data_IF_514041930495
#
_entry.id   IF_514041930495
#
_cell.length_a   1.000
_cell.length_b   1.000
_cell.length_c   1.000
_cell.angle_alpha   90.00
_cell.angle_beta   90.00
_cell.angle_gamma   90.00
#
_symmetry.space_group_name_H-M   'P 1'
#
loop_
_entity.id
_entity.type
_entity.pdbx_description
1 polymer ?
#
# COMPACT_ATOMS: atom_id res chain seq x y z
N UNK A 1 -42.40 48.46 -2.04
CA UNK A 1 -41.65 48.06 -3.39
C UNK A 1 -39.53 48.72 -2.45
N UNK A 2 -39.20 47.52 -1.83
CA UNK A 2 -38.33 46.35 -2.55
C UNK A 2 -38.03 45.24 -1.28
N UNK A 3 -39.18 43.84 -1.83
CA UNK A 3 -38.67 42.85 -1.12
C UNK A 3 -37.13 42.15 -1.98
N UNK A 4 -36.23 42.13 -0.91
CA UNK A 4 -35.25 40.91 -0.60
C UNK A 4 -34.61 40.36 -2.43
N UNK A 5 -33.46 40.76 -2.26
CA UNK A 5 -32.27 40.30 -3.21
C UNK A 5 -31.17 39.89 -1.69
N UNK A 6 -31.38 38.44 -1.37
CA UNK A 6 -30.58 38.04 -0.56
C UNK A 6 -30.92 36.37 0.02
N UNK A 7 -30.98 35.79 -1.51
CA UNK A 7 -31.01 34.49 -1.44
C UNK A 7 -30.55 33.66 -1.96
N UNK A 8 -28.98 34.23 -2.48
CA UNK A 8 -28.05 33.10 -3.48
C UNK A 8 -26.83 33.26 -3.17
N UNK A 9 -26.26 33.49 -1.54
CA UNK A 9 -25.30 33.25 -0.98
C UNK A 9 -25.07 32.45 0.02
N UNK A 10 -25.83 31.54 0.26
CA UNK A 10 -26.47 30.36 1.19
C UNK A 10 -26.19 28.94 0.60
N UNK A 11 -26.56 29.30 -0.75
CA UNK A 11 -26.57 27.48 -1.22
C UNK A 11 -25.22 26.94 -2.06
N UNK A 12 -23.96 28.11 -1.89
CA UNK A 12 -22.49 27.55 -2.32
C UNK A 12 -21.89 26.84 -0.84
N UNK A 13 -22.55 26.94 0.08
CA UNK A 13 -21.85 26.44 1.75
C UNK A 13 -21.86 24.91 1.52
N UNK A 14 -23.17 24.34 1.00
CA UNK A 14 -23.16 22.63 1.32
C UNK A 14 -22.80 22.16 -0.09
N UNK A 15 -22.02 22.26 -1.06
CA UNK A 15 -21.43 21.31 -1.74
C UNK A 15 -20.15 20.60 -1.17
N UNK A 16 -20.16 20.87 -0.46
CA UNK A 16 -17.98 20.51 0.15
C UNK A 16 -18.20 20.05 1.08
N UNK A 17 -19.17 18.86 1.32
CA UNK A 17 -19.26 17.51 2.64
C UNK A 17 -18.86 15.98 2.33
N UNK A 18 -19.03 15.89 0.67
CA UNK A 18 -19.50 14.60 0.24
C UNK A 18 -17.82 14.16 -0.65
N UNK A 19 -16.63 14.95 -0.34
CA UNK A 19 -15.21 14.90 -0.35
C UNK A 19 -14.77 13.69 0.62
N UNK A 20 -15.19 12.48 1.02
CA UNK A 20 -14.40 11.27 1.14
C UNK A 20 -13.42 11.70 1.88
N UNK A 21 -13.87 11.41 3.09
CA UNK A 21 -12.78 11.15 4.64
C UNK A 21 -12.55 9.50 4.52
N UNK A 22 -11.98 8.85 4.04
CA UNK A 22 -11.25 7.62 3.53
C UNK A 22 -9.76 7.80 4.25
N UNK A 23 -10.18 6.89 5.13
CA UNK A 23 -8.95 6.59 5.75
C UNK A 23 -7.39 5.55 4.58
N UNK A 24 -6.84 6.63 4.61
CA UNK A 24 -5.25 5.95 3.59
C UNK A 24 -5.13 4.67 3.66
N UNK A 25 -5.15 3.96 1.99
CA UNK A 25 -4.84 2.10 2.70
C UNK A 25 -3.86 2.50 1.73
N UNK A 26 -3.08 1.29 2.48
CA UNK A 26 -1.30 0.96 1.63
C UNK A 26 -1.55 -0.50 1.13
N UNK A 27 -1.06 -0.27 -0.07
CA UNK A 27 -1.02 -1.74 -0.78
C UNK A 27 0.71 -1.99 -1.10
N UNK A 28 0.81 -3.40 -0.07
CA UNK A 28 2.42 -3.96 -0.60
C UNK A 28 1.85 -5.08 -1.93
N UNK A 29 3.33 -4.00 -2.89
CA UNK A 29 2.68 -5.20 -4.10
C UNK A 29 3.76 -6.22 -4.68
N UNK A 30 3.65 -7.37 -4.14
CA UNK A 30 5.10 -7.81 -4.49
C UNK A 30 5.28 -7.98 -6.23
N UNK A 31 5.92 -8.32 -6.75
CA UNK A 31 7.12 -8.75 -8.32
C UNK A 31 6.38 -9.98 -8.63
N UNK A 32 5.49 -10.63 -8.26
CA UNK A 32 5.19 -12.52 -8.49
C UNK A 32 3.61 -12.61 -8.41
N UNK A 33 3.19 -13.62 -9.37
CA UNK A 33 2.02 -14.04 -9.34
C UNK A 33 1.18 -15.19 -7.94
N UNK A 34 0.75 -14.67 -7.22
CA UNK A 34 0.58 -15.78 -6.32
C UNK A 34 -0.87 -16.54 -6.75
N UNK A 35 -1.33 -17.51 -6.15
CA UNK A 35 -2.21 -18.70 -6.32
C UNK A 35 -2.96 -18.50 -4.89
N UNK A 36 -4.11 -17.49 -5.04
CA UNK A 36 -4.66 -17.03 -3.54
C UNK A 36 -5.35 -18.85 -2.91
N UNK A 37 -4.39 -18.20 -1.93
CA UNK A 37 -4.72 -19.15 -0.64
C UNK A 37 -3.96 -19.65 0.19
N UNK A 38 -3.34 -19.98 0.88
CA UNK A 38 -2.66 -20.44 1.94
C UNK A 38 -1.63 -21.31 1.65
N UNK A 39 0.09 -20.63 2.29
CA UNK A 39 0.99 -21.27 2.49
C UNK A 39 2.06 -21.04 1.29
N UNK A 40 2.76 -20.22 1.40
CA UNK A 40 3.62 -19.94 0.58
C UNK A 40 5.08 -20.36 0.69
N UNK A 41 4.94 -21.83 0.76
CA UNK A 41 6.23 -22.78 1.67
C UNK A 41 6.67 -23.47 0.22
N UNK A 42 6.13 -23.63 -1.09
CA UNK A 42 6.90 -24.74 -2.34
C UNK A 42 7.01 -23.44 -3.44
N UNK A 43 6.20 -22.52 -3.31
CA UNK A 43 6.23 -22.10 -4.57
C UNK A 43 7.60 -20.30 -5.28
N UNK A 44 8.42 -20.23 -4.20
CA UNK A 44 9.42 -19.28 -3.45
C UNK A 44 10.04 -19.37 -5.27
N UNK A 45 10.29 -20.47 -6.09
CA UNK A 45 11.24 -20.44 -7.00
C UNK A 45 10.77 -20.49 -8.76
N UNK A 46 9.49 -20.82 -8.63
CA UNK A 46 8.48 -21.25 -9.73
C UNK A 46 7.92 -20.15 -10.37
N UNK A 47 7.69 -18.95 -9.45
CA UNK A 47 6.12 -18.20 -10.16
C UNK A 47 7.17 -16.42 -9.76
N UNK A 48 8.24 -16.20 -9.05
CA UNK A 48 8.84 -15.12 -9.69
C UNK A 48 9.36 -15.48 -10.74
N UNK A 49 8.46 -14.29 -11.90
CA UNK A 49 8.80 -13.79 -13.41
C UNK A 49 10.39 -13.62 -13.67
N UNK A 50 10.93 -14.77 -13.17
CA UNK A 50 12.12 -14.69 -13.36
C UNK A 50 13.44 -13.44 -13.23
N UNK A 51 12.63 -12.52 -11.99
CA UNK A 51 12.97 -11.45 -11.64
C UNK A 51 13.14 -11.09 -10.29
N UNK A 52 14.01 -10.42 -9.70
CA UNK A 52 14.55 -10.44 -8.06
C UNK A 52 13.07 -9.59 -7.82
N UNK A 53 12.39 -9.65 -6.18
CA UNK A 53 11.47 -9.48 -5.86
C UNK A 53 11.93 -9.23 -4.01
N UNK A 54 12.62 -7.89 -3.66
CA UNK A 54 13.15 -7.22 -2.72
C UNK A 54 12.24 -7.36 -1.13
N UNK A 55 10.84 -7.06 -1.79
CA UNK A 55 9.96 -7.29 -0.90
C UNK A 55 9.71 -9.03 -0.16
N UNK A 56 9.47 -9.62 -1.74
CA UNK A 56 9.69 -11.09 -1.22
C UNK A 56 11.45 -11.38 -0.07
N UNK A 57 12.00 -10.78 -0.44
CA UNK A 57 13.32 -11.18 0.71
C UNK A 57 12.98 -10.91 1.55
N UNK A 58 12.77 -9.21 2.04
CA UNK A 58 12.43 -9.01 3.39
C UNK A 58 10.96 -9.66 4.41
N UNK A 59 10.53 -10.39 3.33
CA UNK A 59 8.52 -10.85 4.28
C UNK A 59 8.75 -12.54 4.02
N UNK A 60 9.70 -13.05 3.55
CA UNK A 60 9.84 -14.50 3.76
C UNK A 60 11.07 -14.89 3.92
N UNK A 61 11.20 -16.00 4.89
CA UNK A 61 12.55 -16.75 4.36
C UNK A 61 11.71 -18.03 3.56
N UNK A 62 13.02 -19.06 3.28
CA UNK A 62 12.56 -20.53 2.48
C UNK A 62 11.61 -21.01 2.42
N UNK A 63 10.36 -20.94 3.47
CA UNK A 63 9.35 -21.91 3.61
C UNK A 63 8.28 -21.50 4.03
N UNK A 64 8.36 -20.00 4.49
CA UNK A 64 7.42 -19.08 5.08
C UNK A 64 7.62 -17.39 4.85
N UNK A 65 6.58 -16.94 5.13
CA UNK A 65 6.80 -15.77 5.89
C UNK A 65 7.18 -15.45 6.86
N UNK A 66 7.82 -14.68 7.61
CA UNK A 66 8.82 -14.25 8.92
C UNK A 66 8.43 -14.03 10.00
N UNK A 67 8.08 -14.24 11.07
CA UNK A 67 7.49 -14.22 12.23
C UNK A 67 7.28 -13.33 12.91
N UNK A 68 8.21 -12.14 12.63
CA UNK A 68 8.32 -10.56 12.73
C UNK A 68 7.55 -9.60 11.54
N UNK A 69 7.81 -10.29 10.35
CA UNK A 69 6.88 -9.46 9.47
C UNK A 69 5.31 -9.85 9.55
N UNK A 70 4.79 -10.67 9.70
CA UNK A 70 3.64 -11.49 10.11
C UNK A 70 3.33 -10.29 11.70
N UNK A 71 3.54 -10.63 12.47
CA UNK A 71 3.47 -9.49 13.94
C UNK A 71 3.44 -8.36 13.62
N UNK A 72 4.34 -7.51 12.59
CA UNK A 72 3.93 -6.40 12.09
C UNK A 72 3.06 -6.02 11.53
N UNK A 73 2.57 -6.35 10.40
CA UNK A 73 1.57 -6.29 9.14
C UNK A 73 0.34 -6.21 9.91
N UNK A 74 0.01 -7.51 11.07
CA UNK A 74 -0.97 -7.86 11.60
C UNK A 74 -1.70 -6.11 12.62
N UNK A 75 -0.58 -5.62 13.32
CA UNK A 75 -0.44 -4.30 14.48
C UNK A 75 -0.68 -3.28 13.71
N UNK A 76 -0.24 -3.35 12.03
CA UNK A 76 -0.17 -1.71 11.74
C UNK A 76 -2.20 -1.39 11.59
N UNK A 77 -1.78 0.55 12.05
CA UNK A 77 -3.37 0.84 12.81
C UNK A 77 -4.02 1.34 11.07
N UNK A 78 -3.29 1.93 10.16
CA UNK A 78 -3.48 1.79 8.83
C UNK A 78 -4.07 0.96 8.04
N UNK A 79 -4.92 1.16 7.58
CA UNK A 79 -5.83 -0.08 6.81
C UNK A 79 -4.70 -0.50 5.67
N UNK A 80 -4.62 -1.61 5.67
CA UNK A 80 -3.24 -2.30 4.81
C UNK A 80 -3.76 -3.74 3.73
N UNK A 81 -3.01 -3.85 2.62
CA UNK A 81 -3.37 -5.21 1.93
C UNK A 81 -1.81 -5.79 1.81
N UNK A 82 -1.71 -6.71 1.56
CA UNK A 82 -0.25 -7.20 0.78
C UNK A 82 -0.90 -8.51 -0.27
N UNK A 83 -0.46 -8.02 -1.48
CA UNK A 83 -1.06 -8.50 -2.55
C UNK A 83 0.58 -9.29 -3.43
N UNK A 84 -0.12 -9.97 -4.59
CA UNK A 84 0.61 -10.29 -5.71
C UNK A 84 0.02 -9.53 -6.93
N UNK A 85 0.48 -9.41 -7.93
CA UNK A 85 0.31 -8.48 -8.89
C UNK A 85 -1.22 -8.93 -9.42
N UNK A 86 -1.30 -10.70 -9.42
CA UNK A 86 -2.95 -10.80 -9.91
C UNK A 86 -4.27 -10.42 -9.01
N UNK A 87 -3.99 -10.87 -8.05
CA UNK A 87 -4.83 -10.45 -6.54
C UNK A 87 -4.81 -8.90 -6.87
N UNK A 88 -4.11 -8.07 -7.17
CA UNK A 88 -3.92 -6.02 -7.11
C UNK A 88 -4.73 -6.02 -8.54
N UNK A 89 -4.30 -6.75 -9.39
CA UNK A 89 -5.39 -6.72 -10.65
C UNK A 89 -6.37 -7.15 -10.40
N UNK A 90 -7.25 -7.85 -9.56
CA UNK A 90 -8.22 -8.43 -9.38
C UNK A 90 -9.43 -7.32 -8.72
N UNK A 91 -8.43 -6.72 -7.63
CA UNK A 91 -8.93 -5.44 -6.91
C UNK A 91 -8.57 -4.21 -7.98
N UNK A 92 -8.49 -4.23 -8.91
CA UNK A 92 -8.15 -3.19 -9.94
C UNK A 92 -7.57 -2.18 -9.53
N UNK A 93 -6.69 -2.11 -8.83
CA UNK A 93 -5.58 -1.42 -8.56
C UNK A 93 -4.14 -1.26 -9.73
N UNK A 94 -4.49 -0.06 -10.42
CA UNK A 94 -3.32 0.14 -11.36
C UNK A 94 -2.05 0.69 -10.91
N UNK A 95 -1.41 -0.53 -10.51
CA UNK A 95 0.20 -0.57 -10.70
C UNK A 95 1.16 -0.30 -11.52
N UNK A 96 0.36 -0.19 -12.71
CA UNK A 96 1.40 -0.04 -14.08
C UNK A 96 2.21 1.06 -14.62
N UNK A 97 2.33 1.95 -13.44
CA UNK A 97 3.11 3.30 -13.80
C UNK A 97 4.08 3.15 -12.86
N UNK A 98 4.39 1.99 -11.78
CA UNK A 98 5.40 1.69 -11.04
C UNK A 98 6.49 0.58 -11.23
N UNK A 99 7.70 0.74 -11.02
CA UNK A 99 8.50 -0.12 -11.06
C UNK A 99 8.26 -1.43 -9.50
N UNK A 100 8.29 -2.97 -9.89
CA UNK A 100 7.62 -3.82 -8.72
C UNK A 100 8.94 -4.45 -8.16
N UNK A 101 8.64 -4.86 -7.01
CA UNK A 101 7.96 -4.47 -6.11
C UNK A 101 8.07 -2.84 -5.91
N UNK A 102 6.53 -3.07 -5.35
CA UNK A 102 6.26 -1.64 -4.56
C UNK A 102 5.36 -1.23 -3.24
N UNK A 103 5.25 -0.38 -2.69
CA UNK A 103 4.43 -0.11 -1.80
C UNK A 103 4.10 1.16 -2.10
N UNK A 104 2.20 1.43 -2.73
CA UNK A 104 1.91 2.35 -3.16
C UNK A 104 0.74 2.73 -1.57
N UNK A 105 0.37 4.38 -1.67
CA UNK A 105 -0.55 4.78 -0.71
C UNK A 105 -1.82 5.18 -1.84
N UNK A 106 -3.45 5.16 -1.58
CA UNK A 106 -3.93 5.57 -1.48
C UNK A 106 -4.85 6.44 -0.81
N UNK A 107 -4.88 7.56 -1.51
CA UNK A 107 -5.49 8.88 -0.70
C UNK A 107 -6.15 10.11 -1.89
N UNK A 108 -7.20 10.41 -1.18
CA UNK A 108 -8.11 11.74 -2.41
C UNK A 108 -8.24 10.59 -3.60
N UNK A 109 -7.50 11.48 -4.24
CA UNK A 109 -7.65 11.16 -6.37
C UNK A 109 -6.96 10.11 -6.62
N UNK A 110 -5.66 9.56 -5.85
CA UNK A 110 -5.07 8.57 -6.64
C UNK A 110 -3.98 7.66 -5.60
N UNK A 111 -3.40 6.68 -6.55
CA UNK A 111 -2.05 6.10 -5.72
C UNK A 111 -0.66 6.98 -6.26
N UNK A 112 0.10 7.06 -4.98
CA UNK A 112 0.92 7.16 -5.19
C UNK A 112 2.07 6.54 -4.54
N UNK A 113 3.27 6.41 -4.71
CA UNK A 113 4.33 5.85 -4.53
C UNK A 113 4.83 5.93 -2.64
N UNK A 114 4.83 5.13 -2.11
CA UNK A 114 5.02 5.18 -0.57
C UNK A 114 6.53 4.90 -0.57
N UNK A 115 6.64 3.67 -1.43
CA UNK A 115 8.22 2.86 -0.96
C UNK A 115 8.59 2.55 -2.47
N UNK A 116 9.43 2.57 -2.79
CA UNK A 116 10.14 1.95 -4.42
C UNK A 116 11.02 0.71 -4.17
N UNK A 117 10.86 0.30 -5.01
CA UNK A 117 11.94 -1.08 -5.35
C UNK A 117 13.35 -0.89 -4.81
N UNK A 118 13.79 0.37 -5.20
CA UNK A 118 14.85 0.96 -4.51
C UNK A 118 15.43 0.94 -3.30
N UNK A 119 14.23 1.78 -2.69
CA UNK A 119 14.57 1.67 -1.08
C UNK A 119 14.30 0.57 -0.31
N UNK A 120 13.32 -0.61 -0.96
CA UNK A 120 13.52 -1.98 -0.32
C UNK A 120 14.67 -2.49 -0.13
N UNK A 121 15.02 -2.51 -1.51
CA UNK A 121 17.15 -2.95 -1.99
C UNK A 121 17.58 -2.40 -0.57
N UNK A 122 17.24 -1.57 -0.42
CA UNK A 122 18.66 -1.14 0.32
C UNK A 122 17.96 -1.60 1.97
N UNK A 123 17.12 -2.22 2.50
CA UNK A 123 16.84 -2.50 3.66
C UNK A 123 16.85 -3.83 3.78
N UNK A 124 17.83 -4.46 1.93
CA UNK A 124 18.38 -6.15 2.32
C UNK A 124 17.33 -6.76 2.40
N UNK A 125 17.70 -8.19 3.50
CA UNK A 125 16.67 -9.14 4.01
C UNK A 125 15.95 -9.21 5.07
N UNK A 126 16.29 -7.43 5.58
CA UNK A 126 15.58 -7.36 7.14
C UNK A 126 14.70 -6.74 7.56
N UNK A 127 13.87 -7.51 8.10
CA UNK A 127 12.05 -6.81 8.62
C UNK A 127 12.41 -5.50 9.45
N UNK A 128 13.08 -5.89 9.96
CA UNK A 128 13.47 -4.37 11.03
C UNK A 128 13.53 -2.90 9.98
N UNK A 129 14.76 -3.21 9.07
CA UNK A 129 15.33 -1.65 8.94
C UNK A 129 13.98 -1.47 7.76
N UNK A 130 13.47 -2.25 6.66
CA UNK A 130 12.15 -2.49 6.43
C UNK A 130 10.95 -1.52 7.17
N UNK A 131 10.54 -1.91 8.39
CA UNK A 131 10.14 -1.34 9.12
C UNK A 131 10.22 0.21 9.43
N UNK A 132 11.64 0.27 9.76
CA UNK A 132 12.37 1.48 10.08
C UNK A 132 12.41 2.83 8.77
N UNK A 133 12.58 2.17 7.68
CA UNK A 133 11.72 3.13 6.42
C UNK A 133 10.61 3.19 6.40
N UNK A 134 9.62 2.29 6.37
CA UNK A 134 8.00 2.05 6.59
C UNK A 134 7.34 3.61 7.43
N UNK A 135 8.13 3.57 8.95
CA UNK A 135 7.50 4.40 9.81
C UNK A 135 8.17 5.70 9.12
N UNK A 136 9.24 6.35 8.99
CA UNK A 136 10.03 7.27 8.65
C UNK A 136 8.74 7.79 6.98
N UNK A 137 8.80 6.90 6.23
CA UNK A 137 7.91 7.45 5.02
C UNK A 137 6.07 7.78 5.48
N UNK A 138 5.70 6.85 6.27
CA UNK A 138 4.54 7.12 6.54
C UNK A 138 4.65 8.63 7.51
N UNK A 139 5.16 9.28 8.18
CA UNK A 139 5.25 10.03 8.19
C UNK A 139 5.47 11.26 7.34
N UNK A 140 6.65 11.15 6.88
CA UNK A 140 6.88 12.20 5.41
C UNK A 140 5.31 12.45 4.65
N UNK A 141 4.86 11.31 4.66
CA UNK A 141 3.28 11.19 4.10
C UNK A 141 2.20 11.68 4.86
N UNK A 142 2.70 12.27 6.26
CA UNK A 142 1.60 12.57 6.97
C UNK A 142 0.47 11.69 8.08
N UNK A 143 0.73 10.40 7.97
CA UNK A 143 0.39 9.14 7.94
C UNK A 143 0.59 8.68 9.45
N UNK A 144 -0.09 8.39 10.95
CA UNK A 144 0.18 7.39 12.05
C UNK A 144 0.01 6.31 11.57
N UNK A 145 0.77 4.97 11.43
CA UNK A 145 0.14 3.64 11.00
C UNK A 145 0.56 2.85 12.40
N UNK A 146 1.48 3.60 13.42
CA UNK A 146 1.92 2.48 14.66
C UNK A 146 1.00 2.83 15.41
#
# INVERSE_FOLDING_TARGET
>A
MFRSILALFLAVASLNSEAQNTSPKIYFIYNASGTIGGEISYLYGKYLKNQHCELCDITHSTVSAKPEWRAWISALKCENYVLHTNEAEEMRINFSGFALPVVLIERGNGLEELISKKEMAESGKEVHKFKDLFVKKTNEFGLDCE
#
